data_IF_560399314093
#
_entry.id   IF_560399314093
#
_cell.length_a   1.000
_cell.length_b   1.000
_cell.length_c   1.000
_cell.angle_alpha   90.00
_cell.angle_beta   90.00
_cell.angle_gamma   90.00
#
_symmetry.space_group_name_H-M   'P 1'
#
loop_
_entity.id
_entity.type
_entity.pdbx_description
1 polymer ?
#
# COMPACT_ATOMS: atom_id res chain seq x y z
N UNK A 1 -16.85 -13.35 1.78
CA UNK A 1 -16.08 -12.52 0.59
C UNK A 1 -17.73 -12.79 -0.11
N UNK A 2 -18.11 -13.91 -1.42
CA UNK A 2 -19.31 -13.68 -1.88
C UNK A 2 -19.99 -12.55 -1.56
N UNK A 3 -20.95 -12.94 -0.47
CA UNK A 3 -21.67 -12.09 -0.30
C UNK A 3 -21.29 -10.55 0.30
N UNK A 4 -20.69 -10.15 0.65
CA UNK A 4 -20.52 -8.79 0.08
C UNK A 4 -20.17 -8.52 -0.85
N UNK A 5 -19.23 -8.77 -2.10
CA UNK A 5 -19.28 -8.62 -3.35
C UNK A 5 -20.75 -8.77 -4.27
N UNK A 6 -21.91 -9.54 -3.84
CA UNK A 6 -22.86 -9.52 -4.01
C UNK A 6 -23.88 -8.05 -3.68
N UNK A 7 -24.00 -7.85 -2.39
CA UNK A 7 -24.39 -6.65 -1.72
C UNK A 7 -23.61 -5.21 -2.55
N UNK A 8 -22.78 -5.72 -3.37
CA UNK A 8 -21.73 -3.76 -3.89
C UNK A 8 -22.07 -4.06 -5.43
N UNK A 9 -22.49 -5.30 -5.62
CA UNK A 9 -23.16 -5.48 -7.09
C UNK A 9 -21.82 -5.68 -8.08
N UNK A 10 -20.57 -6.48 -7.25
CA UNK A 10 -19.99 -6.65 -8.03
C UNK A 10 -19.57 -8.39 -8.54
N UNK A 11 -20.70 -8.31 -9.63
CA UNK A 11 -21.19 -9.31 -10.23
C UNK A 11 -20.06 -10.34 -10.77
N UNK A 12 -18.92 -9.80 -11.36
CA UNK A 12 -17.87 -10.33 -12.05
C UNK A 12 -16.96 -10.95 -10.45
N UNK A 13 -16.49 -10.26 -9.72
CA UNK A 13 -15.70 -10.89 -8.81
C UNK A 13 -16.41 -11.90 -7.91
N UNK A 14 -17.77 -11.44 -7.61
CA UNK A 14 -18.54 -12.61 -7.26
C UNK A 14 -18.27 -14.40 -7.94
N UNK A 15 -18.53 -14.05 -9.12
CA UNK A 15 -18.39 -15.41 -9.61
C UNK A 15 -17.12 -15.89 -9.76
N UNK A 16 -16.09 -14.61 -9.81
CA UNK A 16 -14.65 -15.47 -9.22
C UNK A 16 -14.55 -16.08 -8.07
N UNK A 17 -15.31 -15.64 -6.67
CA UNK A 17 -15.18 -15.89 -5.52
C UNK A 17 -15.89 -17.06 -5.16
N UNK A 18 -17.04 -17.16 -6.07
CA UNK A 18 -17.63 -18.72 -6.13
C UNK A 18 -16.63 -19.81 -6.80
N UNK A 19 -16.14 -19.47 -8.09
CA UNK A 19 -15.04 -20.83 -8.18
C UNK A 19 -14.91 -20.95 -7.87
N UNK A 20 -13.75 -19.67 -7.06
CA UNK A 20 -12.34 -20.14 -6.30
C UNK A 20 -12.59 -21.38 -5.02
N UNK A 21 -13.97 -20.76 -4.14
CA UNK A 21 -14.54 -21.39 -3.06
C UNK A 21 -15.13 -23.07 -3.86
N UNK A 22 -15.64 -22.78 -4.47
CA UNK A 22 -15.18 -24.71 -5.39
C UNK A 22 -14.22 -25.05 -5.42
N UNK A 23 -13.21 -24.79 -6.00
CA UNK A 23 -12.01 -25.10 -6.40
C UNK A 23 -11.34 -25.57 -5.45
N UNK A 24 -11.23 -24.47 -4.29
CA UNK A 24 -11.00 -25.32 -2.97
C UNK A 24 -11.43 -26.25 -2.42
N UNK A 25 -13.02 -26.23 -2.21
CA UNK A 25 -14.15 -27.68 -1.84
C UNK A 25 -13.13 -28.79 -2.36
N UNK A 26 -12.84 -28.75 -3.80
CA UNK A 26 -12.80 -29.97 -4.74
C UNK A 26 -11.28 -30.47 -4.70
N UNK A 27 -10.03 -29.30 -3.91
CA UNK A 27 -9.35 -29.49 -3.21
C UNK A 27 -8.42 -29.79 -5.30
N UNK A 28 -8.58 -29.23 -5.74
CA UNK A 28 -8.13 -29.26 -7.06
C UNK A 28 -7.05 -28.08 -7.77
N UNK A 29 -5.78 -28.18 -8.12
CA UNK A 29 -4.67 -27.77 -8.74
C UNK A 29 -5.15 -26.02 -9.16
N UNK A 30 -6.44 -25.95 -9.66
CA UNK A 30 -6.74 -24.16 -10.22
C UNK A 30 -7.19 -23.02 -9.20
N UNK A 31 -6.87 -23.56 -7.62
CA UNK A 31 -7.78 -22.82 -6.90
C UNK A 31 -6.22 -21.62 -6.94
N UNK A 32 -4.84 -21.55 -7.32
CA UNK A 32 -3.82 -20.83 -7.24
C UNK A 32 -3.91 -20.26 -8.36
N UNK A 33 -4.27 -20.31 -9.78
CA UNK A 33 -4.97 -19.29 -10.77
C UNK A 33 -6.15 -18.44 -10.26
N UNK A 34 -7.34 -19.03 -9.59
CA UNK A 34 -8.53 -18.43 -9.80
C UNK A 34 -8.21 -17.51 -8.29
N UNK A 35 -7.28 -17.66 -7.46
CA UNK A 35 -6.81 -16.55 -6.60
C UNK A 35 -6.18 -15.55 -7.30
N UNK A 36 -5.80 -16.11 -8.29
CA UNK A 36 -4.72 -14.63 -8.80
C UNK A 36 -5.70 -13.93 -9.99
N UNK A 37 -6.37 -14.46 -10.67
CA UNK A 37 -7.69 -14.00 -11.64
C UNK A 37 -8.43 -13.24 -10.43
N UNK A 38 -8.80 -13.48 -9.03
CA UNK A 38 -9.21 -12.71 -8.26
C UNK A 38 -8.80 -11.36 -7.64
N UNK A 39 -7.42 -11.58 -7.71
CA UNK A 39 -6.32 -10.17 -7.14
C UNK A 39 -6.73 -9.11 -8.11
N UNK A 40 -6.49 -9.59 -9.63
CA UNK A 40 -6.60 -9.27 -10.65
C UNK A 40 -8.03 -7.98 -10.48
N UNK A 41 -9.02 -8.98 -10.34
CA UNK A 41 -10.18 -8.10 -10.39
C UNK A 41 -10.33 -6.81 -8.88
N UNK A 42 -9.87 -7.42 -7.91
CA UNK A 42 -9.73 -6.33 -6.69
C UNK A 42 -8.92 -5.83 -6.68
N UNK A 43 -7.24 -6.04 -7.45
CA UNK A 43 -6.43 -4.76 -7.65
C UNK A 43 -7.48 -3.61 -8.72
N UNK A 44 -8.36 -4.01 -9.59
CA UNK A 44 -8.81 -3.13 -10.90
C UNK A 44 -10.04 -2.15 -9.86
N UNK A 45 -10.46 -3.30 -8.94
CA UNK A 45 -11.91 -2.26 -8.18
C UNK A 45 -10.85 -0.97 -7.16
N UNK A 46 -10.16 -1.55 -6.92
CA UNK A 46 -9.24 -0.61 -5.87
C UNK A 46 -9.10 0.36 -6.68
N UNK A 47 -8.36 0.40 -7.97
CA UNK A 47 -8.27 1.38 -9.11
C UNK A 47 -9.12 2.10 -9.58
N UNK A 48 -9.89 1.66 -9.96
CA UNK A 48 -11.90 2.31 -10.11
C UNK A 48 -12.29 2.94 -8.78
N UNK A 49 -11.66 2.93 -7.49
CA UNK A 49 -12.42 3.40 -6.42
C UNK A 49 -11.54 4.67 -5.83
N UNK A 50 -10.42 4.85 -6.53
CA UNK A 50 -9.59 5.57 -5.66
C UNK A 50 -9.55 6.88 -6.25
N UNK A 51 -9.80 7.85 -5.42
CA UNK A 51 -9.91 9.40 -5.61
C UNK A 51 -8.94 9.78 -6.72
N UNK A 52 -9.36 10.45 -7.83
CA UNK A 52 -8.78 10.90 -9.06
C UNK A 52 -7.16 11.66 -8.94
N UNK A 53 -6.55 11.61 -7.49
CA UNK A 53 -5.46 12.16 -7.30
C UNK A 53 -4.77 10.96 -7.40
N UNK A 54 -4.72 10.12 -7.14
CA UNK A 54 -3.97 8.40 -7.34
C UNK A 54 -4.12 7.70 -8.55
N UNK A 55 -5.05 8.38 -9.47
CA UNK A 55 -4.71 7.95 -10.92
C UNK A 55 -3.52 8.56 -11.66
N UNK A 56 -2.19 7.85 -11.27
CA UNK A 56 -1.59 7.68 -12.64
C UNK A 56 -0.40 9.23 -12.01
N UNK A 57 0.64 8.50 -11.57
CA UNK A 57 2.12 8.89 -12.60
C UNK A 57 2.72 7.61 -13.13
N UNK A 58 2.54 7.78 -14.38
CA UNK A 58 2.94 7.62 -15.63
C UNK A 58 4.91 8.05 -15.30
N UNK A 59 5.61 7.52 -15.36
CA UNK A 59 6.95 7.99 -15.18
C UNK A 59 7.39 9.06 -16.10
N UNK A 60 6.80 10.39 -15.90
CA UNK A 60 7.22 11.78 -16.99
C UNK A 60 7.38 12.98 -15.71
N UNK A 61 8.64 13.32 -15.92
CA UNK A 61 9.59 14.23 -14.92
C UNK A 61 10.17 13.46 -13.90
N UNK A 62 11.27 12.96 -13.48
CA UNK A 62 12.21 12.55 -12.49
C UNK A 62 11.82 14.38 -11.87
N UNK A 63 11.23 14.58 -11.05
CA UNK A 63 11.40 15.43 -10.15
C UNK A 63 12.34 14.81 -9.13
N UNK A 64 13.97 15.74 -9.60
CA UNK A 64 15.00 15.02 -8.35
C UNK A 64 14.47 15.22 -7.23
N UNK A 65 14.52 14.18 -6.32
CA UNK A 65 13.60 14.00 -5.10
C UNK A 65 14.76 14.85 -4.09
N UNK A 66 14.63 15.66 -3.92
CA UNK A 66 15.83 16.69 -3.01
C UNK A 66 16.17 15.81 -1.47
N UNK A 67 17.21 14.71 -1.02
CA UNK A 67 17.64 13.85 -0.26
C UNK A 67 17.03 14.69 1.03
N UNK A 68 17.54 16.13 1.12
CA UNK A 68 17.85 16.79 2.02
C UNK A 68 16.22 16.83 2.86
N UNK A 69 15.23 17.37 1.84
CA UNK A 69 13.87 17.32 1.96
C UNK A 69 13.04 16.18 2.52
N UNK A 70 13.45 14.92 1.54
CA UNK A 70 12.69 13.75 2.44
C UNK A 70 13.81 12.89 3.48
N UNK A 71 14.98 13.62 3.99
CA UNK A 71 15.31 13.50 5.54
C UNK A 71 14.49 14.16 6.78
N UNK A 72 13.85 15.74 6.00
CA UNK A 72 13.42 16.70 6.98
C UNK A 72 12.06 16.27 7.42
N UNK A 73 11.48 15.63 6.62
CA UNK A 73 10.05 15.19 6.67
C UNK A 73 10.27 14.00 7.03
N UNK A 74 10.93 12.79 7.03
CA UNK A 74 11.17 11.33 7.85
C UNK A 74 11.54 11.35 9.00
N UNK A 75 12.37 13.01 9.53
CA UNK A 75 12.37 12.89 11.02
C UNK A 75 11.08 13.85 11.56
N UNK A 76 10.39 14.52 10.87
CA UNK A 76 9.02 15.01 11.66
C UNK A 76 7.64 13.37 11.60
N UNK A 77 8.12 12.62 10.45
CA UNK A 77 7.47 11.17 10.92
C UNK A 77 7.77 10.41 11.99
N UNK A 78 9.06 10.37 12.22
CA UNK A 78 9.30 9.59 13.11
C UNK A 78 9.18 10.49 14.66
N UNK A 79 9.39 11.55 14.75
CA UNK A 79 9.10 12.85 15.50
C UNK A 79 7.72 12.14 16.06
N UNK A 80 6.55 12.02 15.34
CA UNK A 80 4.75 12.12 15.41
C UNK A 80 4.40 10.70 15.63
N UNK A 81 5.38 9.52 15.12
CA UNK A 81 5.43 8.37 15.39
C UNK A 81 5.96 7.48 16.65
N UNK A 82 7.27 8.03 16.74
CA UNK A 82 7.58 7.70 18.62
C UNK A 82 6.28 8.60 20.04
N UNK A 83 5.55 9.34 19.65
CA UNK A 83 4.63 9.66 19.95
C UNK A 83 2.83 9.04 20.33
N UNK A 84 3.18 8.48 19.22
CA UNK A 84 1.80 7.67 18.51
C UNK A 84 0.67 8.52 18.35
N UNK A 85 1.23 9.91 17.59
CA UNK A 85 0.41 10.78 17.20
C UNK A 85 -0.60 10.46 16.04
N UNK A 86 -1.90 10.51 16.14
CA UNK A 86 -2.82 10.38 14.73
C UNK A 86 -2.40 11.19 13.41
N UNK A 87 -1.59 12.60 13.32
CA UNK A 87 -0.97 13.56 12.60
C UNK A 87 0.22 12.35 11.67
N UNK A 88 0.83 11.07 12.11
CA UNK A 88 1.43 10.37 11.62
C UNK A 88 1.17 10.06 10.46
N UNK A 89 0.34 10.05 10.61
CA UNK A 89 -1.15 9.08 8.59
C UNK A 89 -0.78 10.28 8.50
N UNK A 90 -1.23 11.61 8.42
CA UNK A 90 -1.42 12.66 7.36
C UNK A 90 0.28 12.79 6.99
N UNK A 91 0.90 12.79 8.01
CA UNK A 91 2.89 13.00 7.74
C UNK A 91 3.13 11.74 6.82
N UNK A 92 3.03 10.82 6.72
CA UNK A 92 3.16 9.02 6.05
C UNK A 92 2.39 10.08 4.76
N UNK A 93 1.22 10.64 4.72
CA UNK A 93 0.66 11.11 3.15
C UNK A 93 1.32 11.75 2.43
N UNK A 94 1.87 12.69 3.00
CA UNK A 94 2.69 13.72 2.19
C UNK A 94 4.09 13.32 2.05
N UNK A 95 5.16 12.33 2.49
CA UNK A 95 5.69 11.24 2.24
C UNK A 95 6.30 10.27 1.54
N UNK A 96 5.24 9.49 1.36
CA UNK A 96 4.76 8.36 0.56
C UNK A 96 5.06 8.81 -0.90
N UNK A 97 4.61 9.58 -1.66
CA UNK A 97 5.08 10.17 -3.26
C UNK A 97 6.46 9.96 -3.25
N UNK A 98 7.49 10.40 -2.63
CA UNK A 98 8.81 10.34 -2.28
C UNK A 98 9.45 9.01 -1.91
N UNK A 99 9.14 8.42 -1.04
CA UNK A 99 9.63 7.09 -0.63
C UNK A 99 8.82 5.82 -1.82
N UNK A 100 7.59 6.04 -2.86
CA UNK A 100 7.87 4.97 -3.98
C UNK A 100 8.87 5.46 -4.78
N UNK A 101 9.01 6.83 -4.95
CA UNK A 101 9.97 7.15 -5.87
C UNK A 101 11.33 6.71 -5.60
N UNK A 102 12.07 6.53 -4.55
CA UNK A 102 13.21 6.94 -4.25
C UNK A 102 13.49 4.99 -3.37
N UNK A 103 12.73 4.66 -3.03
CA UNK A 103 12.90 3.76 -1.70
C UNK A 103 12.70 2.11 -2.01
N UNK A 104 10.88 2.10 -2.72
CA UNK A 104 10.47 1.15 -2.73
C UNK A 104 9.81 0.14 -1.95
N UNK A 105 10.43 -1.31 -1.68
CA UNK A 105 9.86 -2.18 -0.92
C UNK A 105 9.71 -1.30 0.94
N UNK A 106 10.67 -1.14 1.08
CA UNK A 106 10.89 -0.41 2.88
C UNK A 106 9.29 0.88 2.94
N UNK A 107 9.09 1.55 2.16
CA UNK A 107 7.80 2.39 1.87
C UNK A 107 6.75 2.08 2.23
N UNK A 108 6.43 0.73 1.25
CA UNK A 108 4.97 0.18 1.15
C UNK A 108 4.67 -0.90 2.47
N UNK A 109 5.77 -1.00 2.98
CA UNK A 109 5.70 -1.65 4.60
C UNK A 109 5.46 -0.95 5.30
N UNK A 110 6.34 0.52 5.58
CA UNK A 110 6.00 1.53 6.20
C UNK A 110 4.26 2.16 6.12
N UNK A 111 3.85 1.86 5.06
CA UNK A 111 2.27 2.63 4.26
C UNK A 111 1.67 1.48 5.67
N UNK A 112 1.56 0.12 4.98
CA UNK A 112 1.03 -0.65 5.64
C UNK A 112 1.00 -0.82 7.38
N UNK A 113 2.20 -0.81 8.31
CA UNK A 113 2.12 -0.34 9.61
C UNK A 113 1.42 0.91 10.01
N UNK A 114 1.85 2.18 9.27
CA UNK A 114 0.64 3.21 9.75
C UNK A 114 -1.14 2.95 9.46
N UNK A 115 -1.14 2.33 7.95
CA UNK A 115 -2.74 1.67 8.34
C UNK A 115 -3.11 0.97 9.43
N UNK A 116 -2.23 0.24 9.81
CA UNK A 116 -2.92 -0.61 10.78
C UNK A 116 -2.44 -0.33 12.47
N UNK A 117 -2.57 0.63 12.18
CA UNK A 117 -1.98 1.73 13.53
C UNK A 117 -0.59 1.25 14.42
N UNK A 118 0.20 0.26 13.87
CA UNK A 118 1.20 -0.42 14.36
C UNK A 118 2.53 1.05 14.74
N UNK A 119 2.42 1.47 15.26
CA UNK A 119 3.61 3.02 15.04
C UNK A 119 4.64 2.50 15.81
N UNK A 120 5.08 0.98 16.50
CA UNK A 120 6.12 0.89 16.96
C UNK A 120 6.97 0.36 15.54
N UNK A 121 6.25 -0.43 14.95
CA UNK A 121 7.00 -1.30 13.68
C UNK A 121 6.83 -0.13 12.80
N UNK A 122 6.14 0.86 12.55
CA UNK A 122 6.42 2.11 11.53
C UNK A 122 8.08 2.40 11.45
N UNK A 123 8.32 3.05 13.05
CA UNK A 123 9.41 3.63 13.66
C UNK A 123 10.65 2.56 13.08
N UNK A 124 10.50 1.62 13.06
CA UNK A 124 11.95 1.09 12.65
C UNK A 124 11.83 0.75 11.68
N UNK A 125 11.09 0.85 10.72
CA UNK A 125 10.81 1.13 8.94
C UNK A 125 11.93 2.66 8.72
N UNK A 126 11.32 3.80 9.10
CA UNK A 126 11.98 5.13 9.23
C UNK A 126 12.75 5.25 9.67
N UNK A 127 13.59 4.30 10.83
CA UNK A 127 14.86 4.66 11.23
C UNK A 127 15.74 3.19 10.23
N UNK A 128 15.27 2.66 9.40
CA UNK A 128 16.28 2.16 8.61
C UNK A 128 16.14 2.92 7.14
N UNK A 129 14.80 3.62 6.71
CA UNK A 129 14.95 4.20 5.45
C UNK A 129 15.84 5.94 5.72
N UNK A 130 15.94 6.38 7.08
CA UNK A 130 16.87 7.59 7.25
C UNK A 130 18.19 7.25 7.36
N UNK A 131 18.79 5.52 7.93
CA UNK A 131 20.09 5.37 7.71
C UNK A 131 20.88 5.13 6.39
N UNK A 132 19.52 4.68 5.17
CA UNK A 132 19.82 4.34 3.93
C UNK A 132 20.31 5.68 3.30
N UNK A 133 19.16 6.79 3.77
CA UNK A 133 19.67 8.17 2.99
C UNK A 133 20.84 8.45 3.63
N UNK A 134 21.64 8.14 4.32
CA UNK A 134 22.44 8.56 4.63
C UNK A 134 24.21 8.21 3.99
N UNK A 135 23.84 7.20 2.95
CA UNK A 135 25.11 7.06 1.90
C UNK A 135 25.14 7.43 0.24
N UNK A 136 24.54 8.21 0.28
CA UNK A 136 24.74 8.55 -1.50
C UNK A 136 25.46 10.52 -1.02
#
# INVERSE_FOLDING_TARGET
LKGLLATFGLTELQIQATALEAALKSNNGQAATLISEMKTGLDALMEAISPAEQRTITPECSVAVNPEELRTRLQTLRASLAASDMKSIRLFEEVRPMLTQSIGAPGDTLGKLIDNFEFEGALDIVDVILNGVRTS
#
